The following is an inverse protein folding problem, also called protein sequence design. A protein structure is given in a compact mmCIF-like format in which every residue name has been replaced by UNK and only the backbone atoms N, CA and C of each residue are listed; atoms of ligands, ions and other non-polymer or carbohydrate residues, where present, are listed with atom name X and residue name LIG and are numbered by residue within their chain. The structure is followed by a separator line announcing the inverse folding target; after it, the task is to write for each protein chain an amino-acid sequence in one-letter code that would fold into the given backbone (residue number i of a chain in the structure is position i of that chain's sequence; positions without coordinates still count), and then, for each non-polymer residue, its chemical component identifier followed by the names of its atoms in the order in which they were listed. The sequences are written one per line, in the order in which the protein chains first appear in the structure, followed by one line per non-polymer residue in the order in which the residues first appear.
data_IF_934417197367
#
_entry.id   IF_934417197367
#
_cell.length_a   1.000
_cell.length_b   1.000
_cell.length_c   1.000
_cell.angle_alpha   90.00
_cell.angle_beta   90.00
_cell.angle_gamma   90.00
#
_symmetry.space_group_name_H-M   'P 1'
#
loop_
_entity.id
_entity.type
_entity.pdbx_description
1 polymer ?
#
# COMPACT_ATOMS: atom_id res chain seq x y z
N UNK A 1 16.00 28.36 -3.79
CA UNK A 1 16.90 28.77 -4.68
C UNK A 1 16.88 28.20 -5.94
N UNK A 2 16.02 27.97 -7.07
CA UNK A 2 16.31 27.09 -8.10
C UNK A 2 17.49 27.34 -8.75
N UNK A 3 17.86 25.90 -9.23
CA UNK A 3 18.65 25.57 -10.43
C UNK A 3 18.16 25.40 -11.48
N UNK A 4 18.30 26.04 -12.86
CA UNK A 4 18.43 26.16 -13.80
C UNK A 4 19.01 24.98 -14.69
N UNK A 5 18.35 24.48 -16.10
CA UNK A 5 18.75 23.45 -16.89
C UNK A 5 20.32 24.19 -17.28
N UNK A 6 21.33 23.31 -17.36
CA UNK A 6 22.39 23.83 -17.65
C UNK A 6 23.36 24.38 -16.31
N UNK A 7 22.66 24.38 -15.14
CA UNK A 7 23.66 24.41 -13.93
C UNK A 7 23.28 23.35 -12.76
N UNK A 8 22.60 22.43 -13.10
CA UNK A 8 22.37 21.31 -12.20
C UNK A 8 23.76 20.72 -11.82
N UNK A 9 24.34 20.52 -12.32
CA UNK A 9 25.39 19.00 -12.41
C UNK A 9 26.40 18.82 -13.44
N UNK A 10 27.77 18.82 -13.51
CA UNK A 10 28.67 18.48 -14.03
C UNK A 10 28.77 16.88 -14.55
N UNK A 11 28.59 16.14 -15.46
CA UNK A 11 27.82 15.07 -16.06
C UNK A 11 29.17 14.51 -16.85
N UNK A 12 29.61 13.68 -17.43
CA UNK A 12 31.20 13.93 -18.23
C UNK A 12 31.08 12.12 -18.64
N UNK A 13 31.29 11.89 -19.58
CA UNK A 13 31.55 10.39 -20.45
C UNK A 13 30.07 9.67 -20.40
N UNK A 14 28.67 9.89 -20.55
CA UNK A 14 27.69 9.17 -20.52
C UNK A 14 27.16 9.37 -22.20
N UNK A 15 26.95 8.24 -22.85
CA UNK A 15 26.09 8.91 -24.13
C UNK A 15 24.49 7.81 -23.87
N UNK A 16 24.09 8.80 -24.71
CA UNK A 16 22.19 7.90 -24.35
C UNK A 16 21.84 7.63 -26.11
N UNK A 17 20.85 7.02 -25.89
CA UNK A 17 20.86 6.01 -27.49
C UNK A 17 19.15 6.55 -26.70
N UNK A 18 18.30 7.18 -28.37
CA UNK A 18 16.51 6.81 -28.19
C UNK A 18 16.38 6.68 -29.44
N UNK A 19 15.00 6.32 -29.31
CA UNK A 19 14.18 6.21 -30.43
C UNK A 19 13.31 6.91 -30.33
N UNK A 20 12.64 7.33 -31.97
CA UNK A 20 11.35 8.48 -32.49
C UNK A 20 10.34 7.78 -31.02
N UNK A 21 9.79 8.57 -30.95
CA UNK A 21 8.25 8.06 -30.51
C UNK A 21 7.46 7.46 -31.04
N UNK A 22 7.02 7.97 -32.61
CA UNK A 22 6.80 7.19 -33.92
C UNK A 22 7.13 5.84 -34.15
N UNK A 23 8.21 5.28 -33.71
CA UNK A 23 9.18 4.53 -33.89
C UNK A 23 8.67 3.12 -32.60
N UNK A 24 8.30 3.45 -31.62
CA UNK A 24 8.03 2.73 -30.03
C UNK A 24 6.69 2.23 -30.04
N UNK A 25 6.44 1.08 -29.66
CA UNK A 25 4.82 0.32 -29.42
C UNK A 25 5.10 1.39 -27.94
N UNK A 26 3.45 2.15 -27.88
CA UNK A 26 3.15 2.74 -26.50
C UNK A 26 3.08 1.45 -25.26
N UNK A 27 2.78 0.24 -25.55
CA UNK A 27 2.22 -0.78 -24.36
C UNK A 27 3.89 -1.88 -24.80
N UNK A 28 5.00 -1.64 -25.59
CA UNK A 28 5.96 -2.38 -25.26
C UNK A 28 6.32 -3.24 -24.03
N UNK A 29 6.51 -4.90 -23.84
CA UNK A 29 6.56 -5.28 -22.65
C UNK A 29 5.24 -5.48 -21.84
N UNK A 30 4.39 -5.19 -22.00
CA UNK A 30 3.02 -5.01 -21.17
C UNK A 30 3.09 -6.43 -20.58
N UNK A 31 3.15 -7.82 -20.45
CA UNK A 31 3.46 -8.93 -20.02
C UNK A 31 4.51 -8.97 -19.16
N UNK A 32 5.54 -8.29 -19.22
CA UNK A 32 6.77 -8.10 -18.38
C UNK A 32 6.06 -7.19 -17.50
N UNK A 33 6.05 -6.56 -18.00
CA UNK A 33 5.39 -5.32 -16.62
C UNK A 33 4.37 -5.87 -15.87
N UNK A 34 3.35 -6.69 -16.13
CA UNK A 34 2.68 -7.39 -15.44
C UNK A 34 3.44 -7.88 -14.20
N UNK A 35 4.79 -9.11 -14.47
CA UNK A 35 5.61 -9.80 -13.35
C UNK A 35 6.42 -8.64 -12.51
N UNK A 36 6.76 -7.66 -13.33
CA UNK A 36 7.50 -6.40 -12.45
C UNK A 36 6.46 -6.10 -11.16
N UNK A 37 5.08 -5.98 -11.95
CA UNK A 37 3.93 -5.00 -10.92
C UNK A 37 3.74 -6.67 -9.83
N UNK A 38 3.67 -7.50 -10.21
CA UNK A 38 3.58 -8.20 -8.95
C UNK A 38 4.70 -8.41 -8.19
N UNK A 39 5.78 -8.18 -8.59
CA UNK A 39 7.29 -8.45 -7.70
C UNK A 39 6.63 -7.30 -6.84
N UNK A 40 6.85 -6.42 -7.21
CA UNK A 40 6.54 -4.55 -5.93
C UNK A 40 5.58 -4.98 -5.19
N UNK A 41 4.19 -5.49 -5.76
CA UNK A 41 3.34 -5.63 -4.92
C UNK A 41 3.32 -6.82 -3.62
N UNK A 42 4.53 -7.63 -4.14
CA UNK A 42 4.87 -8.73 -2.96
C UNK A 42 5.54 -8.13 -2.22
N UNK A 43 6.57 -7.07 -2.60
CA UNK A 43 7.17 -6.62 -1.94
C UNK A 43 7.27 -5.32 -0.44
N UNK A 44 5.61 -4.71 -1.04
CA UNK A 44 4.77 -4.07 -0.33
C UNK A 44 3.84 -4.92 0.99
N UNK A 45 3.48 -5.71 0.60
CA UNK A 45 2.23 -6.85 1.47
C UNK A 45 2.59 -6.76 2.78
N UNK A 46 3.90 -7.26 2.91
CA UNK A 46 4.42 -7.64 3.97
C UNK A 46 4.89 -6.49 4.82
N UNK A 47 5.06 -5.00 4.14
CA UNK A 47 5.63 -3.90 4.87
C UNK A 47 4.21 -2.93 5.40
N UNK A 48 3.07 -3.17 4.74
CA UNK A 48 1.81 -2.83 5.06
C UNK A 48 1.03 -3.37 5.66
N UNK A 49 0.76 -4.62 4.65
CA UNK A 49 -0.61 -5.79 5.63
C UNK A 49 -0.71 -5.85 6.95
N UNK A 50 0.71 -5.86 7.80
CA UNK A 50 0.84 -6.10 8.86
C UNK A 50 -0.18 -5.23 10.02
N UNK A 51 -0.26 -3.68 9.48
CA UNK A 51 -0.42 -2.67 10.13
C UNK A 51 -2.29 -2.71 9.44
N UNK A 52 -2.85 -2.95 8.33
CA UNK A 52 -3.66 -2.49 7.68
C UNK A 52 -4.79 -4.22 8.56
N UNK A 53 -4.06 -4.90 8.54
CA UNK A 53 -4.54 -6.34 9.56
C UNK A 53 -5.14 -6.49 10.79
N UNK A 54 -3.66 -5.45 11.42
CA UNK A 54 -3.79 -5.36 13.08
C UNK A 54 -5.02 -4.25 13.21
N UNK A 55 -4.88 -2.64 12.48
CA UNK A 55 -6.33 -1.96 12.65
C UNK A 55 -7.13 -3.20 12.57
N UNK A 56 -8.03 -3.80 11.43
CA UNK A 56 -9.47 -4.56 11.14
C UNK A 56 -9.49 -5.63 12.33
N UNK A 57 -8.27 -6.20 12.69
CA UNK A 57 -8.72 -7.07 14.42
C UNK A 57 -9.18 -6.01 15.58
N UNK A 58 -7.99 -5.54 15.47
CA UNK A 58 -8.61 -4.59 16.50
C UNK A 58 -10.21 -3.79 16.55
N UNK A 59 -10.50 -3.57 15.39
CA UNK A 59 -11.97 -3.00 14.63
C UNK A 59 -12.78 -3.98 15.22
N UNK A 60 -12.79 -4.83 14.91
CA UNK A 60 -13.77 -6.18 15.05
C UNK A 60 -13.68 -6.75 16.47
N UNK A 61 -12.83 -6.66 16.94
CA UNK A 61 -12.76 -7.08 18.78
C UNK A 61 -13.26 -5.43 19.12
N UNK A 62 -13.34 -4.78 19.17
CA UNK A 62 -14.04 -3.41 19.94
C UNK A 62 -15.53 -3.34 19.72
N UNK A 63 -15.76 -4.14 18.24
CA UNK A 63 -17.10 -3.82 17.38
C UNK A 63 -18.28 -4.98 18.51
N UNK A 64 -17.32 -6.20 18.48
CA UNK A 64 -18.15 -6.90 19.58
C UNK A 64 -18.56 -7.15 20.36
N UNK A 65 -17.34 -6.72 21.21
CA UNK A 65 -17.23 -6.35 22.71
C UNK A 65 -17.85 -5.46 23.06
N UNK A 66 -17.91 -4.29 22.42
CA UNK A 66 -19.16 -3.08 22.80
C UNK A 66 -20.71 -3.72 22.59
N UNK A 67 -21.04 -5.22 21.44
CA UNK A 67 -22.07 -5.41 21.34
C UNK A 67 -22.23 -6.52 22.57
N UNK A 68 -21.43 -7.03 23.40
CA UNK A 68 -21.39 -7.95 24.42
C UNK A 68 -22.09 -7.39 25.46
N UNK A 69 -20.86 -6.42 25.82
CA UNK A 69 -21.33 -5.48 26.80
C UNK A 69 -22.71 -4.30 26.77
N UNK A 70 -23.31 -3.86 25.62
CA UNK A 70 -24.56 -3.41 25.74
C UNK A 70 -25.95 -4.73 26.32
N UNK A 71 -25.88 -6.09 26.07
CA UNK A 71 -26.67 -6.83 26.57
C UNK A 71 -26.70 -6.82 27.72
N UNK A 72 -27.93 -7.21 28.70
CA UNK A 72 -28.26 -7.31 29.92
C UNK A 72 -27.79 -8.66 30.42
N UNK A 73 -27.45 -8.65 31.45
CA UNK A 73 -26.29 -9.91 32.41
C UNK A 73 -27.95 -10.07 32.83
N UNK A 74 -28.09 -11.74 32.96
CA UNK A 74 -29.11 -12.49 33.44
C UNK A 74 -29.13 -12.65 35.00
N UNK A 75 -27.35 -13.09 35.28
CA UNK A 75 -27.33 -13.02 36.42
C UNK A 75 -27.11 -11.56 37.43
N UNK A 76 -27.06 -10.68 36.59
CA UNK A 76 -27.55 -9.30 37.63
C UNK A 76 -28.31 -9.37 38.67
N UNK A 77 -30.03 -10.25 38.08
CA UNK A 77 -31.64 -9.95 37.85
C UNK A 77 -31.58 -11.27 39.81
N UNK A 78 -31.10 -11.78 39.68
CA UNK A 78 -30.99 -13.26 40.19
C UNK A 78 -31.01 -13.28 41.71
N UNK A 79 -31.13 -12.11 42.30
CA UNK A 79 -30.84 -11.81 43.81
C UNK A 79 -31.66 -10.73 43.90
N UNK A 80 -32.44 -10.37 43.22
CA UNK A 80 -33.48 -9.22 43.30
C UNK A 80 -34.93 -9.68 43.48
N UNK A 81 -35.25 -10.26 44.60
CA UNK A 81 -36.20 -10.71 45.25
C UNK A 81 -36.75 -10.25 46.99
#
# INVERSE_FOLDING_TARGET
MGKKFGELERVTGVTFFRLSPYEQSPFAGMGEGFGRLLKRCRSYVLRIGPFFLSSYLIMEWATEENHKLHRKNPNDYENDT
#
